data_IF_390439368676
#
_entry.id   IF_390439368676
#
_cell.length_a   1.000
_cell.length_b   1.000
_cell.length_c   1.000
_cell.angle_alpha   90.00
_cell.angle_beta   90.00
_cell.angle_gamma   90.00
#
_symmetry.space_group_name_H-M   'P 1'
#
loop_
_entity.id
_entity.type
_entity.pdbx_description
1 polymer ?
#
# COMPACT_ATOMS: atom_id res chain seq x y z
N UNK A 1 -21.51 -20.47 15.68
CA UNK A 1 -21.14 -19.75 14.32
C UNK A 1 -19.59 -19.22 15.02
N UNK A 2 -18.58 -20.20 14.42
CA UNK A 2 -17.26 -19.48 14.65
C UNK A 2 -17.06 -18.44 13.19
N UNK A 3 -16.75 -17.45 13.42
CA UNK A 3 -16.14 -16.36 12.88
C UNK A 3 -14.83 -16.58 12.45
N UNK A 4 -14.15 -16.81 11.55
CA UNK A 4 -12.85 -16.89 11.40
C UNK A 4 -11.94 -15.68 11.82
N UNK A 5 -11.41 -15.64 12.72
CA UNK A 5 -10.30 -14.70 13.23
C UNK A 5 -9.41 -14.02 11.84
N UNK A 6 -9.18 -15.02 10.97
CA UNK A 6 -8.06 -14.71 10.35
C UNK A 6 -9.06 -14.03 8.92
N UNK A 7 -10.09 -13.91 8.81
CA UNK A 7 -11.21 -13.22 8.05
C UNK A 7 -11.16 -11.58 8.01
N UNK A 8 -10.87 -11.08 6.82
CA UNK A 8 -11.22 -9.75 6.56
C UNK A 8 -12.27 -9.20 7.16
N UNK A 9 -12.22 -8.50 8.47
CA UNK A 9 -13.13 -8.03 9.20
C UNK A 9 -14.28 -7.72 8.47
N UNK A 10 -13.95 -7.09 7.59
CA UNK A 10 -15.58 -6.59 6.59
C UNK A 10 -16.44 -7.58 6.10
N UNK A 11 -15.75 -8.67 5.73
CA UNK A 11 -16.34 -9.88 4.54
C UNK A 11 -17.00 -10.19 5.53
N UNK A 12 -16.76 -10.40 7.08
CA UNK A 12 -17.62 -11.69 8.15
C UNK A 12 -18.62 -10.54 8.69
N UNK A 13 -18.38 -9.15 8.64
CA UNK A 13 -19.62 -8.47 9.06
C UNK A 13 -20.78 -8.33 7.75
N UNK A 14 -20.26 -8.45 6.60
CA UNK A 14 -21.04 -8.48 5.11
C UNK A 14 -21.62 -9.71 4.93
N UNK A 15 -21.12 -11.10 5.19
CA UNK A 15 -21.64 -12.06 5.65
C UNK A 15 -22.55 -12.52 7.04
N UNK A 16 -22.05 -11.78 8.18
CA UNK A 16 -23.74 -11.94 9.32
C UNK A 16 -24.58 -10.96 8.44
N UNK A 17 -24.45 -10.10 8.47
CA UNK A 17 -25.72 -8.88 7.64
C UNK A 17 -26.45 -9.96 6.94
N UNK A 18 -25.83 -10.66 5.59
CA UNK A 18 -26.61 -11.93 4.80
C UNK A 18 -27.39 -12.58 5.91
N UNK A 19 -26.91 -13.34 6.51
CA UNK A 19 -26.96 -14.17 7.40
C UNK A 19 -28.24 -14.01 8.99
N UNK A 20 -28.40 -12.61 9.05
CA UNK A 20 -29.37 -11.56 9.59
C UNK A 20 -30.58 -11.03 8.61
N UNK A 21 -30.52 -11.40 7.33
CA UNK A 21 -31.79 -11.17 6.61
C UNK A 21 -31.27 -9.86 5.48
N UNK A 22 -30.47 -9.11 5.62
CA UNK A 22 -30.26 -8.06 4.83
C UNK A 22 -30.23 -8.41 3.21
N UNK A 23 -31.32 -7.36 2.50
CA UNK A 23 -31.67 -7.92 1.30
C UNK A 23 -29.92 -8.00 0.41
N UNK A 24 -30.00 -9.60 -0.30
CA UNK A 24 -29.23 -10.05 -1.19
C UNK A 24 -28.60 -9.02 -2.36
N UNK A 25 -29.64 -7.99 -2.93
CA UNK A 25 -28.61 -6.90 -3.61
C UNK A 25 -28.02 -6.07 -2.91
N UNK A 26 -28.50 -5.43 -1.90
CA UNK A 26 -27.90 -4.42 -0.98
C UNK A 26 -26.22 -5.02 -0.87
N UNK A 27 -26.32 -6.38 -0.32
CA UNK A 27 -24.94 -7.02 0.77
C UNK A 27 -23.77 -7.22 -1.07
N UNK A 28 -24.50 -7.44 -2.06
CA UNK A 28 -23.80 -7.82 -3.72
C UNK A 28 -23.13 -6.13 -3.43
N UNK A 29 -24.18 -5.65 -3.71
CA UNK A 29 -23.65 -3.77 -4.07
C UNK A 29 -22.05 -3.48 -3.06
N UNK A 30 -22.33 -3.91 -1.42
CA UNK A 30 -21.62 -3.79 -0.70
C UNK A 30 -20.08 -4.18 -0.85
N UNK A 31 -20.26 -6.05 -1.55
CA UNK A 31 -19.11 -6.71 -1.38
C UNK A 31 -17.98 -5.92 -2.94
N UNK A 32 -19.29 -5.64 -3.75
CA UNK A 32 -18.51 -5.04 -4.74
C UNK A 32 -18.05 -3.44 -4.76
N UNK A 33 -18.36 -2.62 -4.34
CA UNK A 33 -17.72 -1.67 -3.78
C UNK A 33 -16.87 -1.84 -3.08
N UNK A 34 -16.71 -2.43 -1.90
CA UNK A 34 -15.42 -2.91 -1.09
C UNK A 34 -14.60 -3.73 -1.89
N UNK A 35 -14.97 -4.31 -3.04
CA UNK A 35 -13.72 -4.52 -4.16
C UNK A 35 -12.91 -3.71 -4.38
N UNK A 36 -13.74 -2.89 -5.70
CA UNK A 36 -13.46 -1.35 -5.86
C UNK A 36 -12.16 -1.09 -5.09
N UNK A 37 -12.67 -0.50 -3.87
CA UNK A 37 -11.88 -0.01 -2.63
C UNK A 37 -10.61 -0.27 -2.57
N UNK A 38 -10.76 -1.97 -2.37
CA UNK A 38 -9.15 -2.81 -2.54
C UNK A 38 -8.32 -2.73 -3.35
N UNK A 39 -8.78 -2.91 -4.36
CA UNK A 39 -8.20 -2.39 -5.69
C UNK A 39 -7.85 -0.97 -5.89
N UNK A 40 -8.52 -0.03 -5.52
CA UNK A 40 -7.66 1.24 -5.88
C UNK A 40 -6.69 1.56 -4.95
N UNK A 41 -6.82 0.88 -3.33
CA UNK A 41 -5.78 1.10 -2.44
C UNK A 41 -4.92 0.08 -2.88
N UNK A 42 -4.68 -0.80 -3.37
CA UNK A 42 -3.71 -1.80 -3.45
C UNK A 42 -2.62 -1.09 -5.38
N UNK A 43 -3.97 -0.34 -5.77
CA UNK A 43 -2.83 0.14 -6.94
C UNK A 43 -2.62 1.41 -6.65
N UNK A 44 -2.77 2.24 -5.62
CA UNK A 44 -2.27 3.29 -5.07
C UNK A 44 -0.56 3.20 -4.34
N UNK A 45 -1.18 1.69 -3.37
CA UNK A 45 0.32 1.11 -2.57
C UNK A 45 1.52 0.84 -3.92
N UNK A 46 1.12 0.34 -4.93
CA UNK A 46 2.04 0.22 -6.07
C UNK A 46 2.65 1.56 -6.94
N UNK A 47 1.72 2.43 -6.99
CA UNK A 47 2.45 3.47 -7.09
C UNK A 47 3.21 4.24 -5.58
N UNK A 48 2.87 4.36 -4.71
CA UNK A 48 3.31 5.07 -3.92
C UNK A 48 4.45 4.47 -3.31
N UNK A 49 4.95 3.37 -3.36
CA UNK A 49 5.47 2.62 -3.11
C UNK A 49 7.21 2.59 -4.37
N UNK A 50 6.70 3.38 -5.45
CA UNK A 50 7.34 3.67 -6.42
C UNK A 50 8.21 4.91 -6.23
N UNK A 51 9.74 5.07 -5.74
CA UNK A 51 10.43 5.76 -5.80
C UNK A 51 10.06 7.42 -6.91
N UNK A 52 9.70 8.54 -6.23
CA UNK A 52 9.56 9.65 -6.96
C UNK A 52 10.42 10.49 -7.97
N UNK A 53 12.03 10.21 -6.65
CA UNK A 53 13.23 11.18 -6.91
C UNK A 53 14.10 10.09 -6.15
N UNK A 54 15.57 10.39 -6.72
CA UNK A 54 16.62 9.78 -6.06
C UNK A 54 17.54 11.07 -6.38
N UNK A 55 18.42 10.41 -5.15
CA UNK A 55 19.53 10.97 -5.38
C UNK A 55 21.14 10.31 -4.63
N UNK A 56 22.16 10.49 -5.48
CA UNK A 56 23.39 9.71 -5.06
C UNK A 56 24.28 10.18 -3.81
N UNK A 57 24.70 9.44 -3.53
CA UNK A 57 25.27 9.38 -2.01
C UNK A 57 27.01 9.29 -1.99
N UNK A 58 27.53 10.00 -1.53
CA UNK A 58 28.78 10.18 -1.28
C UNK A 58 29.81 9.17 -0.57
N UNK A 59 31.14 9.05 -0.45
CA UNK A 59 31.54 7.74 0.44
C UNK A 59 31.37 8.48 2.09
N UNK A 60 31.58 9.92 2.48
CA UNK A 60 30.84 10.70 3.30
C UNK A 60 29.32 10.36 4.28
N UNK A 61 28.62 9.76 3.08
CA UNK A 61 26.77 10.26 3.55
C UNK A 61 26.21 10.96 2.84
N UNK A 62 26.69 12.38 2.35
CA UNK A 62 26.38 13.63 1.66
C UNK A 62 25.63 13.37 0.86
N UNK A 63 24.27 13.54 0.64
CA UNK A 63 23.37 13.86 -0.50
C UNK A 63 23.56 14.55 -1.86
N UNK A 64 23.79 13.96 -3.21
CA UNK A 64 23.84 15.08 -4.02
C UNK A 64 23.37 14.20 -5.41
N UNK A 65 23.08 15.60 -6.25
CA UNK A 65 22.96 15.02 -7.59
C UNK A 65 21.30 15.00 -7.46
N UNK A 66 20.30 15.43 -7.16
CA UNK A 66 19.05 15.06 -7.16
C UNK A 66 18.63 14.88 -8.23
N UNK A 67 17.54 13.65 -8.57
CA UNK A 67 17.26 13.91 -10.16
C UNK A 67 15.62 13.04 -10.14
N UNK A 68 14.82 13.50 -11.10
CA UNK A 68 14.02 12.60 -11.04
C UNK A 68 13.58 11.06 -12.15
N UNK A 69 14.56 10.84 -12.27
CA UNK A 69 14.86 9.69 -13.00
C UNK A 69 15.99 9.04 -12.66
N UNK A 70 16.18 7.74 -12.06
CA UNK A 70 17.45 6.78 -11.94
C UNK A 70 18.10 6.30 -13.30
N UNK A 71 19.51 6.82 -13.61
CA UNK A 71 20.19 6.48 -14.50
C UNK A 71 20.39 4.78 -14.55
N UNK A 72 19.92 3.71 -15.21
CA UNK A 72 19.93 2.31 -15.03
C UNK A 72 21.83 1.93 -15.12
N UNK A 73 22.30 2.86 -15.70
CA UNK A 73 24.21 2.64 -15.90
C UNK A 73 24.76 3.01 -14.52
N UNK A 74 24.15 3.54 -13.29
CA UNK A 74 24.68 4.24 -11.71
C UNK A 74 24.60 2.90 -11.16
N UNK A 75 25.70 3.00 -10.12
CA UNK A 75 25.52 1.69 -9.46
C UNK A 75 24.64 2.32 -8.08
N UNK A 76 24.03 1.54 -8.05
CA UNK A 76 22.92 1.39 -7.54
C UNK A 76 23.08 1.21 -5.67
N UNK A 77 24.42 1.18 -5.43
CA UNK A 77 24.80 1.46 -3.68
C UNK A 77 24.59 2.89 -3.75
N UNK A 78 25.10 3.39 -5.03
CA UNK A 78 25.33 4.95 -4.44
C UNK A 78 23.94 6.20 -4.71
N UNK A 79 22.82 4.97 -4.21
CA UNK A 79 21.83 6.13 -4.89
C UNK A 79 20.90 5.73 -3.95
N UNK A 80 19.58 6.82 -3.17
CA UNK A 80 18.95 6.91 -2.27
C UNK A 80 17.52 7.48 -3.14
N UNK A 81 16.49 6.88 -2.92
CA UNK A 81 15.30 7.31 -3.09
C UNK A 81 14.84 8.28 -2.06
N UNK A 82 14.75 9.26 -2.42
CA UNK A 82 14.29 11.37 -2.04
C UNK A 82 13.05 10.91 -1.33
N UNK A 83 11.60 10.79 -2.27
CA UNK A 83 10.43 10.71 -2.00
C UNK A 83 10.17 8.88 -2.28
N UNK A 84 9.70 8.50 -1.82
CA UNK A 84 9.25 7.12 -1.54
C UNK A 84 8.29 6.93 -0.03
N UNK A 85 7.17 6.63 0.08
CA UNK A 85 6.71 6.36 0.91
C UNK A 85 6.51 4.63 1.13
N UNK A 86 7.60 4.77 2.69
CA UNK A 86 7.57 3.76 3.25
C UNK A 86 6.70 3.85 4.50
N UNK A 87 6.13 2.62 4.64
CA UNK A 87 5.16 2.01 5.88
C UNK A 87 6.49 2.54 6.71
N UNK A 88 6.72 3.80 7.59
CA UNK A 88 6.87 3.72 8.73
C UNK A 88 7.02 2.68 9.77
N UNK A 89 8.09 1.78 10.05
CA UNK A 89 7.97 1.47 11.96
C UNK A 89 8.50 2.65 12.12
N UNK A 90 7.44 3.19 12.92
CA UNK A 90 7.65 4.18 14.32
C UNK A 90 8.20 3.33 15.01
N UNK A 91 9.25 2.70 15.33
CA UNK A 91 9.66 2.31 16.55
C UNK A 91 9.50 3.06 17.34
N UNK A 92 8.95 3.52 18.78
CA UNK A 92 8.78 3.84 19.79
C UNK A 92 10.26 4.06 20.05
N UNK A 93 11.18 5.16 20.02
CA UNK A 93 11.98 5.38 21.39
C UNK A 93 11.87 6.30 22.09
#
# INVERSE_FOLDING_TARGET
MQINENAQPIDAIIDFAIKCGVNMFLANNAKDELKKLREEVDNFHKHLDKPVAWARINKRGDLYDPRLCLNPYINTQDVVPLYAFRKGHYDET
#
